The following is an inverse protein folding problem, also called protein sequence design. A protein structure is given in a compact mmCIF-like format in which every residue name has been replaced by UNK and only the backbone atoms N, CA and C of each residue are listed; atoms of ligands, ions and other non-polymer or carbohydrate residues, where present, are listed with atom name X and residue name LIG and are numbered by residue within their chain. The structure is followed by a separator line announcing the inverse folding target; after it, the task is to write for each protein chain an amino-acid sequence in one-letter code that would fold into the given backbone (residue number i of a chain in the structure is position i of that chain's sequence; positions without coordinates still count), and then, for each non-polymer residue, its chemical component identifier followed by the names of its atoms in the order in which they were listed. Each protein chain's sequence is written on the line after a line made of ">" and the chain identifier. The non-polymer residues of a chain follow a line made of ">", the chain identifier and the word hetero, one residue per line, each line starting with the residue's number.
data_IF_757754157161
#
_entry.id   IF_757754157161
#
_cell.length_a   1.000
_cell.length_b   1.000
_cell.length_c   1.000
_cell.angle_alpha   90.00
_cell.angle_beta   90.00
_cell.angle_gamma   90.00
#
_symmetry.space_group_name_H-M   'P 1'
#
loop_
_entity.id
_entity.type
_entity.pdbx_description
1 polymer ?
#
# COMPACT_ATOMS: atom_id res chain seq x y z
N UNK A 1 -10.28 0.53 8.15
CA UNK A 1 -8.89 0.05 7.71
C UNK A 1 -8.34 -0.47 8.81
N UNK A 2 -8.17 -0.40 10.32
CA UNK A 2 -7.20 -0.88 11.13
C UNK A 2 -7.14 -1.92 11.12
N UNK A 3 -8.27 -2.86 10.71
CA UNK A 3 -8.31 -4.47 10.55
C UNK A 3 -7.84 -5.14 9.31
N UNK A 4 -7.76 -4.13 8.19
CA UNK A 4 -7.33 -4.54 6.49
C UNK A 4 -5.77 -4.69 7.02
N UNK A 5 -5.27 -3.25 7.66
CA UNK A 5 -4.11 -3.21 8.00
C UNK A 5 -3.39 -4.20 8.98
N UNK A 6 -3.85 -4.51 9.94
CA UNK A 6 -3.44 -5.84 10.75
C UNK A 6 -3.42 -6.94 9.64
N UNK A 7 -4.46 -7.50 9.38
CA UNK A 7 -4.43 -8.76 8.34
C UNK A 7 -3.31 -8.46 7.16
N UNK A 8 -2.61 -7.54 6.60
CA UNK A 8 -1.52 -7.39 6.07
C UNK A 8 -0.44 -7.44 6.91
N UNK A 9 -0.43 -7.01 8.04
CA UNK A 9 1.04 -7.23 8.61
C UNK A 9 1.48 -8.58 9.20
N UNK A 10 0.28 -9.33 9.53
CA UNK A 10 -0.13 -10.44 10.30
C UNK A 10 0.71 -11.49 8.69
N UNK A 11 0.44 -11.31 7.38
CA UNK A 11 1.34 -12.47 6.05
C UNK A 11 2.85 -11.46 6.08
N UNK A 12 3.16 -10.39 6.75
CA UNK A 12 4.45 -10.44 6.64
C UNK A 12 4.56 -8.71 6.00
N UNK A 13 3.56 -8.18 4.93
CA UNK A 13 3.54 -7.47 4.25
C UNK A 13 4.41 -5.82 4.89
N UNK A 14 4.78 -5.26 4.80
CA UNK A 14 5.45 -4.04 5.54
C UNK A 14 4.89 -2.83 5.37
N UNK A 15 3.84 -2.30 5.81
CA UNK A 15 2.85 -1.06 5.19
C UNK A 15 2.10 -0.22 6.48
N UNK A 16 2.08 0.81 5.92
CA UNK A 16 1.26 1.72 7.28
C UNK A 16 -0.04 2.55 6.89
N UNK A 17 -0.49 3.08 7.61
CA UNK A 17 -1.67 4.14 6.75
C UNK A 17 -1.61 5.23 7.99
N UNK A 18 -2.37 6.32 7.33
CA UNK A 18 -3.17 7.08 8.07
C UNK A 18 -4.33 7.47 7.71
N UNK A 19 -5.88 7.50 8.34
CA UNK A 19 -6.79 7.65 7.96
C UNK A 19 -7.16 7.54 6.47
N UNK A 20 -7.62 7.51 5.37
CA UNK A 20 -7.46 6.87 4.39
C UNK A 20 -6.72 6.78 3.33
N UNK A 21 -4.94 7.85 4.10
CA UNK A 21 -3.96 7.39 2.91
C UNK A 21 -3.10 6.16 3.67
N UNK A 22 -2.70 5.50 2.44
CA UNK A 22 -1.83 3.93 3.15
C UNK A 22 -0.32 4.18 2.43
N UNK A 23 0.43 3.25 2.32
CA UNK A 23 1.33 2.95 1.83
C UNK A 23 1.92 1.19 2.02
N UNK A 24 2.61 0.46 0.85
CA UNK A 24 3.47 -0.61 0.97
C UNK A 24 4.30 -0.62 0.57
N UNK A 25 5.77 -0.89 1.72
CA UNK A 25 7.13 -0.80 1.01
C UNK A 25 7.19 -2.52 0.59
N UNK A 26 8.13 -2.34 -0.43
CA UNK A 26 9.41 -3.85 -0.29
C UNK A 26 10.51 -3.34 -1.19
N UNK A 27 12.03 -4.06 -0.77
CA UNK A 27 13.09 -3.81 -1.35
C UNK A 27 12.95 -4.58 -2.41
N UNK A 28 12.40 -5.28 -3.40
CA UNK A 28 12.24 -5.82 -4.76
C UNK A 28 10.95 -5.20 -4.92
N UNK A 29 11.43 -4.82 -6.38
CA UNK A 29 9.80 -4.15 -7.07
C UNK A 29 8.89 -5.39 -7.53
N UNK A 30 9.33 -6.40 -8.08
CA UNK A 30 8.27 -7.57 -8.86
C UNK A 30 7.58 -8.15 -7.46
N UNK A 31 8.21 -8.28 -6.00
CA UNK A 31 7.37 -8.85 -5.35
C UNK A 31 6.46 -7.96 -4.65
N UNK A 32 6.75 -6.11 -4.58
CA UNK A 32 5.82 -5.40 -4.37
C UNK A 32 4.34 -5.24 -5.42
N UNK A 33 5.05 -5.39 -6.49
CA UNK A 33 3.96 -5.45 -7.70
C UNK A 33 3.15 -6.90 -7.61
N UNK A 34 3.61 -8.33 -6.94
CA UNK A 34 2.80 -9.26 -7.17
C UNK A 34 1.91 -9.21 -5.41
N UNK A 35 2.24 -8.43 -4.88
CA UNK A 35 2.04 -7.90 -3.08
C UNK A 35 0.55 -7.29 -3.73
N UNK A 36 0.72 -5.84 -4.14
CA UNK A 36 -0.03 -5.08 -4.74
C UNK A 36 -1.51 -5.68 -5.54
N UNK A 37 -0.60 -6.66 -6.69
CA UNK A 37 -1.61 -7.39 -7.59
C UNK A 37 -2.44 -8.25 -6.76
N UNK A 38 -2.24 -9.26 -6.02
CA UNK A 38 -2.76 -10.39 -5.27
C UNK A 38 -3.33 -10.50 -4.17
N UNK A 39 -2.79 -9.27 -3.29
CA UNK A 39 -3.26 -9.13 -1.87
C UNK A 39 -4.02 -8.26 -1.73
N UNK A 40 -3.09 -6.93 -2.28
CA UNK A 40 -3.79 -5.61 -1.68
C UNK A 40 -4.76 -4.81 -2.46
N UNK A 41 -4.97 -5.07 -3.68
CA UNK A 41 -6.12 -4.32 -4.83
C UNK A 41 -7.48 -5.60 -4.30
N UNK A 42 -7.23 -7.16 -4.32
CA UNK A 42 -8.16 -7.56 -3.90
C UNK A 42 -8.73 -7.47 -2.75
N UNK A 43 -8.14 -7.97 -1.35
CA UNK A 43 -8.76 -7.24 -0.30
C UNK A 43 -9.60 -5.79 -0.44
N UNK A 44 -8.94 -4.42 -1.06
CA UNK A 44 -9.32 -3.56 -0.86
C UNK A 44 -11.05 -3.38 -1.64
N UNK A 45 -11.06 -3.78 -3.02
CA UNK A 45 -12.26 -4.49 -3.94
C UNK A 45 -13.12 -5.31 -3.16
N UNK A 46 -12.87 -6.67 -2.32
CA UNK A 46 -13.60 -7.03 -1.22
C UNK A 46 -14.20 -6.61 -0.28
N UNK A 47 -13.52 -5.58 0.00
CA UNK A 47 -14.02 -4.35 1.66
C UNK A 47 -14.59 -3.48 1.02
N UNK A 48 -14.78 -3.19 0.13
CA UNK A 48 -15.71 -2.00 -0.85
C UNK A 48 -14.90 -0.50 -1.13
N UNK A 49 -13.69 -0.69 -0.97
CA UNK A 49 -12.82 0.65 -0.87
C UNK A 49 -12.57 0.87 -2.39
N UNK A 50 -12.74 2.06 -2.65
CA UNK A 50 -12.27 2.56 -4.40
C UNK A 50 -11.00 2.92 -4.06
N UNK A 51 -10.02 2.85 -5.21
CA UNK A 51 -8.92 3.49 -5.45
C UNK A 51 -9.28 5.35 -6.01
N UNK A 52 -8.45 5.86 -5.46
CA UNK A 52 -8.93 7.55 -5.79
C UNK A 52 -7.60 7.76 -7.05
N UNK A 53 -8.30 8.77 -7.52
CA UNK A 53 -7.50 9.04 -8.84
C UNK A 53 -5.98 9.54 -8.69
N UNK A 54 -5.70 10.41 -7.49
CA UNK A 54 -4.62 10.14 -6.70
C UNK A 54 -3.65 9.06 -6.07
N UNK A 55 -4.19 8.05 -6.01
CA UNK A 55 -3.36 6.81 -5.64
C UNK A 55 -2.16 6.61 -6.68
N UNK A 56 -0.73 6.51 -6.04
CA UNK A 56 0.39 5.87 -6.98
C UNK A 56 0.34 4.65 -6.72
N UNK A 57 -0.04 3.68 -8.17
CA UNK A 57 0.21 2.49 -8.14
C UNK A 57 1.33 1.74 -8.30
N UNK A 58 2.10 2.45 -9.27
CA UNK A 58 3.65 2.51 -9.49
C UNK A 58 4.55 2.77 -8.48
N UNK A 59 5.42 1.42 -8.10
CA UNK A 59 6.66 1.71 -7.72
C UNK A 59 7.41 2.83 -7.55
N UNK A 60 7.66 3.52 -6.61
CA UNK A 60 8.43 4.84 -6.32
C UNK A 60 9.49 4.44 -4.90
N UNK A 61 10.44 5.26 -5.44
CA UNK A 61 11.56 5.58 -4.25
C UNK A 61 10.98 7.05 -3.91
N UNK A 62 10.68 7.56 -4.18
CA UNK A 62 10.24 9.51 -4.11
C UNK A 62 8.86 9.21 -3.81
N UNK A 63 8.65 8.14 -2.85
CA UNK A 63 7.28 8.39 -2.39
C UNK A 63 7.11 9.57 -1.64
N UNK A 64 5.95 10.12 -1.68
CA UNK A 64 5.26 11.53 -1.21
C UNK A 64 4.34 10.77 0.19
N UNK A 65 4.44 11.12 1.40
CA UNK A 65 3.85 10.66 2.48
C UNK A 65 3.73 11.95 3.40
N UNK A 66 1.98 12.59 3.44
CA UNK A 66 2.06 13.65 4.21
C UNK A 66 3.04 15.00 3.59
N UNK A 67 3.21 15.11 2.82
CA UNK A 67 4.26 16.25 2.22
C UNK A 67 5.36 15.76 2.17
N UNK A 68 5.74 14.72 2.66
CA UNK A 68 7.25 14.68 3.13
C UNK A 68 7.64 13.36 1.51
N UNK A 69 8.70 14.14 1.35
CA UNK A 69 9.19 13.21 0.13
C UNK A 69 10.37 12.13 1.02
N UNK A 70 9.88 10.87 0.57
CA UNK A 70 11.19 9.56 1.24
C UNK A 70 11.80 9.49 -0.06
N UNK A 71 13.01 9.90 0.57
CA UNK A 71 13.83 10.05 -0.45
C UNK A 71 15.43 9.64 0.03
N UNK A 72 15.78 8.09 0.52
CA UNK A 72 16.67 7.43 0.87
C UNK A 72 17.23 6.52 -0.60
#
# INVERSE_FOLDING_TARGET
>A
MRAVIGHWRSLGIFCGNHLDDMWIMHPNREILLNIRNLIILPDLMKYGFVLAKKSQLEPTQKAKFYGLILNT
#
